data_IF_104516577781
#
_entry.id   IF_104516577781
#
_cell.length_a   1.000
_cell.length_b   1.000
_cell.length_c   1.000
_cell.angle_alpha   90.00
_cell.angle_beta   90.00
_cell.angle_gamma   90.00
#
_symmetry.space_group_name_H-M   'P 1'
#
loop_
_entity.id
_entity.type
_entity.pdbx_description
1 polymer ?
#
# COMPACT_ATOMS: atom_id res chain seq x y z
N UNK A 1 -30.48 -2.92 -8.09
CA UNK A 1 -28.66 -3.27 -7.93
C UNK A 1 -27.83 -2.39 -7.33
N UNK A 2 -27.27 -2.49 -6.31
CA UNK A 2 -26.88 -0.97 -5.71
C UNK A 2 -25.52 -1.22 -5.62
N UNK A 3 -24.79 0.04 -5.53
CA UNK A 3 -23.05 0.24 -5.45
C UNK A 3 -22.77 0.66 -4.21
N UNK A 4 -21.85 -0.56 -4.49
CA UNK A 4 -20.67 -0.16 -3.43
C UNK A 4 -19.38 0.70 -3.65
N UNK A 5 -18.72 1.44 -2.30
CA UNK A 5 -17.97 2.62 -2.18
C UNK A 5 -16.81 1.67 -1.07
N UNK A 6 -15.99 0.93 -1.72
CA UNK A 6 -14.91 0.22 -0.39
C UNK A 6 -13.74 0.21 0.02
N UNK A 7 -13.43 1.07 0.71
CA UNK A 7 -11.77 1.55 0.85
C UNK A 7 -11.59 0.08 2.23
N UNK A 8 -9.84 0.59 1.98
CA UNK A 8 -8.92 -0.25 1.86
C UNK A 8 -7.88 0.32 2.87
N UNK A 9 -7.41 0.40 4.78
CA UNK A 9 -6.59 0.61 4.82
C UNK A 9 -5.44 0.40 4.23
N UNK A 10 -4.14 1.06 5.05
CA UNK A 10 -3.15 0.65 5.05
C UNK A 10 -2.36 -0.64 4.91
N UNK A 11 -3.13 -1.27 6.88
CA UNK A 11 -2.66 -2.76 7.14
C UNK A 11 -3.16 -3.32 6.17
N UNK A 12 -4.15 -3.36 5.26
CA UNK A 12 -5.21 -4.32 4.86
C UNK A 12 -4.55 -4.32 3.58
N UNK A 13 -3.52 -3.72 2.96
CA UNK A 13 -2.50 -3.65 1.98
C UNK A 13 -1.07 -4.14 1.99
N UNK A 14 -0.64 -4.16 3.28
CA UNK A 14 0.96 -4.53 3.46
C UNK A 14 1.86 -4.94 2.74
N UNK A 15 0.68 -6.29 2.48
CA UNK A 15 1.78 -7.50 2.07
C UNK A 15 0.75 -8.11 0.81
N UNK A 16 1.52 -8.78 0.16
CA UNK A 16 0.86 -9.83 -1.22
C UNK A 16 -0.29 -10.86 -0.31
N UNK A 17 -0.14 -10.88 0.63
CA UNK A 17 -0.67 -12.06 1.37
C UNK A 17 -2.23 -11.26 1.95
N UNK A 18 -2.06 -9.82 1.96
CA UNK A 18 -3.24 -8.97 2.11
C UNK A 18 -3.97 -8.73 1.43
N UNK A 19 -3.00 -8.35 0.07
CA UNK A 19 -3.66 -8.33 -1.54
C UNK A 19 -4.72 -9.48 -2.04
N UNK A 20 -4.17 -10.71 -1.74
CA UNK A 20 -5.22 -11.79 -2.36
C UNK A 20 -6.54 -11.51 -1.37
N UNK A 21 -6.33 -11.35 0.08
CA UNK A 21 -7.55 -11.11 0.57
C UNK A 21 -8.57 -10.39 0.37
N UNK A 22 -7.49 -8.64 -0.06
CA UNK A 22 -8.66 -7.96 -0.47
C UNK A 22 -9.71 -8.08 -1.91
N UNK A 23 -8.92 -8.83 -2.91
CA UNK A 23 -9.04 -9.29 -3.88
C UNK A 23 -10.55 -10.68 -3.76
N UNK A 24 -10.70 -11.16 -2.96
CA UNK A 24 -11.32 -12.03 -2.68
C UNK A 24 -12.59 -11.48 -1.94
N UNK A 25 -12.35 -10.58 -1.37
CA UNK A 25 -13.59 -9.53 -0.68
C UNK A 25 -13.69 -8.54 -1.60
N UNK A 26 -13.36 -7.60 -2.67
CA UNK A 26 -14.14 -7.25 -4.09
C UNK A 26 -14.56 -8.32 -4.89
N UNK A 27 -13.89 -9.36 -4.98
CA UNK A 27 -14.24 -10.71 -5.91
C UNK A 27 -15.76 -10.78 -5.53
N UNK A 28 -16.38 -10.92 -4.37
CA UNK A 28 -17.22 -11.60 -3.69
C UNK A 28 -18.42 -10.67 -4.07
N UNK A 29 -18.65 -9.70 -4.00
CA UNK A 29 -19.85 -8.69 -4.59
C UNK A 29 -19.37 -7.87 -5.64
N UNK A 30 -20.56 -8.51 -6.52
CA UNK A 30 -20.60 -7.45 -7.47
C UNK A 30 -20.71 -6.30 -7.68
N UNK A 31 -21.22 -5.46 -6.55
CA UNK A 31 -21.94 -4.42 -5.98
C UNK A 31 -20.71 -3.51 -5.86
N UNK A 32 -19.40 -4.04 -5.25
CA UNK A 32 -17.97 -3.23 -4.87
C UNK A 32 -17.42 -3.13 -6.03
N UNK A 33 -17.84 -2.08 -6.76
CA UNK A 33 -17.23 -1.54 -7.99
C UNK A 33 -16.70 -0.45 -8.49
N UNK A 34 -16.08 0.30 -6.70
CA UNK A 34 -15.30 1.43 -6.73
C UNK A 34 -14.62 1.20 -5.66
N UNK A 35 -13.27 0.87 -5.82
CA UNK A 35 -12.31 0.14 -4.69
C UNK A 35 -11.37 1.13 -4.47
N UNK A 36 -11.39 1.84 -3.14
CA UNK A 36 -10.42 3.01 -2.86
C UNK A 36 -9.64 2.33 -1.79
N UNK A 37 -8.32 2.09 -2.29
CA UNK A 37 -6.75 1.49 -1.80
C UNK A 37 -6.28 2.93 -1.08
N UNK A 38 -5.43 2.28 0.30
CA UNK A 38 -4.80 3.35 0.69
C UNK A 38 -3.25 2.76 0.15
N UNK A 39 -1.89 3.57 0.57
CA UNK A 39 -0.96 3.36 0.50
C UNK A 39 -0.31 1.92 1.31
N UNK A 40 0.31 0.88 0.91
CA UNK A 40 0.95 -0.08 1.89
C UNK A 40 1.05 0.22 3.01
N UNK A 41 0.67 -0.45 4.41
CA UNK A 41 0.60 0.60 5.32
C UNK A 41 2.14 -0.64 6.21
N UNK A 42 2.02 -0.64 7.68
CA UNK A 42 3.02 -1.53 8.38
C UNK A 42 2.94 -3.53 8.25
N UNK A 43 3.66 -4.50 8.21
CA UNK A 43 3.45 -5.52 7.93
C UNK A 43 3.79 -6.12 9.44
N UNK A 44 4.73 -5.28 10.47
CA UNK A 44 4.42 -5.38 12.05
C UNK A 44 4.37 -4.47 12.38
N UNK A 45 4.75 -4.26 13.34
CA UNK A 45 4.49 -3.12 14.67
C UNK A 45 6.12 -2.35 14.54
N UNK A 46 7.10 -2.48 13.81
CA UNK A 46 8.50 -1.89 13.81
C UNK A 46 8.61 -1.80 12.44
N UNK A 47 8.00 -1.75 11.37
CA UNK A 47 7.92 -1.87 10.04
C UNK A 47 7.64 -0.37 9.74
N UNK A 48 8.21 0.29 8.29
CA UNK A 48 7.77 1.58 8.03
C UNK A 48 6.10 1.62 7.08
N UNK A 49 5.39 2.46 7.56
CA UNK A 49 4.48 2.79 6.24
C UNK A 49 4.96 3.41 4.86
N UNK A 50 4.25 3.06 3.85
CA UNK A 50 4.50 3.80 2.39
C UNK A 50 4.78 4.88 2.78
N UNK A 51 3.66 5.80 2.99
CA UNK A 51 3.06 6.86 3.28
C UNK A 51 4.75 8.08 4.27
N UNK A 52 5.00 7.24 5.22
CA UNK A 52 6.08 7.62 6.09
C UNK A 52 7.75 7.75 4.80
N UNK A 53 7.48 7.00 4.21
CA UNK A 53 8.91 6.64 3.46
C UNK A 53 8.65 7.75 2.06
N UNK A 54 7.73 7.94 1.73
CA UNK A 54 7.26 8.94 0.76
C UNK A 54 7.69 10.53 0.93
N UNK A 55 7.48 10.68 2.24
CA UNK A 55 8.19 11.98 2.84
C UNK A 55 9.72 11.89 3.04
N UNK A 56 10.21 11.24 3.72
CA UNK A 56 11.42 11.24 3.64
C UNK A 56 12.15 10.76 2.58
N UNK A 57 11.58 10.39 1.30
CA UNK A 57 12.29 10.55 0.01
C UNK A 57 12.25 11.62 -0.42
N UNK A 58 11.16 12.36 -0.51
CA UNK A 58 10.78 14.24 -0.92
C UNK A 58 11.82 14.97 0.13
N UNK A 59 12.49 14.59 1.62
CA UNK A 59 13.28 15.50 2.23
C UNK A 59 14.78 15.21 1.53
N UNK A 60 15.35 13.61 1.03
CA UNK A 60 16.62 13.12 1.22
C UNK A 60 16.87 13.84 -0.37
N UNK A 61 15.33 13.85 -1.33
CA UNK A 61 16.19 14.30 -2.53
C UNK A 61 16.10 15.95 -2.88
N UNK A 62 15.25 16.82 -1.85
CA UNK A 62 15.10 18.08 -1.43
C UNK A 62 16.80 18.61 -0.92
N UNK A 63 17.40 17.60 -0.55
CA UNK A 63 18.89 18.13 0.05
C UNK A 63 20.01 17.53 -1.21
N UNK A 64 19.24 17.24 -2.24
CA UNK A 64 20.32 16.94 -3.22
C UNK A 64 20.99 15.08 -3.04
N UNK A 65 20.33 14.50 -1.89
CA UNK A 65 20.89 13.31 -1.45
C UNK A 65 20.28 12.23 -2.41
N UNK A 66 21.10 11.07 -2.65
CA UNK A 66 20.29 9.71 -2.62
C UNK A 66 19.55 9.29 -1.47
N UNK A 67 18.31 8.61 -2.31
CA UNK A 67 17.30 8.30 -1.37
C UNK A 67 17.68 6.53 -1.16
N UNK A 68 17.73 6.61 0.41
CA UNK A 68 17.31 5.20 0.74
C UNK A 68 16.11 4.93 1.17
N UNK A 69 14.91 5.89 1.66
CA UNK A 69 13.77 5.50 1.67
C UNK A 69 13.46 5.65 -0.04
N UNK A 70 13.41 5.88 -1.05
CA UNK A 70 13.36 5.18 -2.59
C UNK A 70 13.55 3.71 -3.08
N UNK A 71 14.42 3.53 -2.30
CA UNK A 71 14.87 1.84 -2.47
C UNK A 71 14.26 1.01 -1.71
N UNK A 72 13.78 1.92 -0.24
CA UNK A 72 12.61 0.77 0.48
C UNK A 72 11.72 0.49 -0.40
N UNK A 73 10.77 2.25 -0.47
CA UNK A 73 9.68 1.80 -1.16
C UNK A 73 9.60 0.94 -2.62
N UNK A 74 10.59 0.71 -2.83
CA UNK A 74 9.94 -0.44 -4.17
C UNK A 74 10.84 -1.21 -3.92
N UNK A 75 11.61 -1.62 -2.81
CA UNK A 75 11.94 -3.51 -2.02
C UNK A 75 10.18 -3.92 -2.03
N UNK A 76 9.84 -2.77 -1.45
CA UNK A 76 7.30 -2.96 -0.67
C UNK A 76 7.35 -3.08 -1.73
N UNK A 77 7.15 -2.74 -2.93
CA UNK A 77 6.28 -2.82 -3.66
C UNK A 77 6.90 -4.64 -4.80
N UNK A 78 7.80 -4.72 -4.55
CA UNK A 78 8.25 -5.88 -5.51
C UNK A 78 8.01 -6.91 -4.78
N UNK A 79 7.67 -6.76 -3.34
CA UNK A 79 7.63 -8.45 -2.27
C UNK A 79 6.02 -8.44 -2.68
N UNK A 80 5.02 -6.99 -2.81
CA UNK A 80 4.07 -7.51 -3.08
C UNK A 80 3.75 -7.79 -4.87
N UNK A 81 4.51 -7.51 -5.89
CA UNK A 81 4.00 -8.09 -6.94
C UNK A 81 4.43 -9.21 -7.11
N UNK A 82 5.47 -9.62 -6.51
CA UNK A 82 5.76 -11.35 -6.71
C UNK A 82 4.99 -12.35 -6.53
#
# INVERSE_FOLDING_TARGET
MSLKVTKFGGSSLASAEQFKKVADIVLADRDRRYVVPSAPGKRFPGDDKVTDLLYRCYEEFSRGMESEAFLRIKQRYDSIIE
#
